data_IF_613788253063
#
_entry.id   IF_613788253063
#
_cell.length_a   1.000
_cell.length_b   1.000
_cell.length_c   1.000
_cell.angle_alpha   90.00
_cell.angle_beta   90.00
_cell.angle_gamma   90.00
#
_symmetry.space_group_name_H-M   'P 1'
#
loop_
_entity.id
_entity.type
_entity.pdbx_description
1 polymer ?
#
# COMPACT_ATOMS: atom_id res chain seq x y z
N UNK A 1 7.12 -28.74 9.30
CA UNK A 1 5.85 -28.43 8.47
C UNK A 1 6.60 -26.88 8.03
N UNK A 2 6.30 -25.89 8.95
CA UNK A 2 7.08 -24.51 8.89
C UNK A 2 8.41 -24.05 8.50
N UNK A 3 9.43 -25.19 8.87
CA UNK A 3 10.50 -24.74 8.42
C UNK A 3 11.09 -25.22 6.95
N UNK A 4 10.34 -26.37 6.31
CA UNK A 4 10.59 -26.47 4.91
C UNK A 4 9.77 -25.64 4.34
N UNK A 5 8.74 -25.03 4.53
CA UNK A 5 7.68 -23.56 4.09
C UNK A 5 8.49 -22.46 3.66
N UNK A 6 9.53 -21.89 4.65
CA UNK A 6 10.41 -21.26 4.66
C UNK A 6 11.71 -21.03 3.64
N UNK A 7 12.26 -23.03 3.48
CA UNK A 7 12.90 -22.94 2.86
C UNK A 7 12.64 -23.17 1.12
N UNK A 8 11.60 -23.79 1.06
CA UNK A 8 10.91 -23.18 0.08
C UNK A 8 10.55 -22.03 -0.95
N UNK A 9 10.64 -21.10 0.24
CA UNK A 9 10.28 -19.66 -0.03
C UNK A 9 11.71 -18.95 -0.48
N UNK A 10 12.71 -19.49 0.79
CA UNK A 10 14.38 -19.15 0.25
C UNK A 10 14.97 -19.44 -0.81
N UNK A 11 14.61 -20.91 -1.68
CA UNK A 11 15.05 -21.06 -2.72
C UNK A 11 14.09 -20.45 -4.10
N UNK A 12 13.19 -20.15 -3.97
CA UNK A 12 12.19 -19.51 -4.78
C UNK A 12 12.83 -18.29 -5.02
N UNK A 13 12.84 -17.32 -3.58
CA UNK A 13 13.91 -15.80 -3.73
C UNK A 13 14.97 -16.20 -4.35
N UNK A 14 15.70 -17.23 -3.82
CA UNK A 14 17.46 -17.17 -4.51
C UNK A 14 16.96 -17.38 -6.25
N UNK A 15 16.11 -17.69 -6.42
CA UNK A 15 16.04 -18.26 -7.97
C UNK A 15 15.41 -16.89 -8.73
N UNK A 16 14.58 -15.97 -8.21
CA UNK A 16 13.83 -14.93 -8.90
C UNK A 16 14.80 -13.86 -8.85
N UNK A 17 15.98 -13.87 -7.97
CA UNK A 17 17.59 -13.02 -7.78
C UNK A 17 18.61 -12.99 -8.16
N UNK A 18 18.33 -14.56 -8.40
CA UNK A 18 19.74 -15.00 -9.16
C UNK A 18 19.42 -14.83 -10.50
N UNK A 19 17.99 -14.36 -11.39
CA UNK A 19 17.98 -14.69 -12.71
C UNK A 19 18.85 -13.23 -13.36
N UNK A 20 18.82 -12.48 -12.75
CA UNK A 20 19.52 -10.78 -13.23
C UNK A 20 20.63 -10.74 -12.52
N UNK A 21 21.59 -10.28 -13.77
CA UNK A 21 23.19 -10.21 -13.87
C UNK A 21 23.77 -8.77 -14.24
N UNK A 22 22.96 -8.25 -15.10
CA UNK A 22 23.24 -6.92 -15.82
C UNK A 22 23.37 -5.45 -15.48
N UNK A 23 23.62 -4.74 -15.69
CA UNK A 23 23.44 -3.08 -15.47
C UNK A 23 22.53 -2.92 -15.93
N UNK A 24 22.35 -3.48 -17.23
CA UNK A 24 20.77 -3.07 -18.21
C UNK A 24 19.40 -3.43 -17.37
N UNK A 25 19.93 -4.81 -16.40
CA UNK A 25 18.69 -4.99 -15.51
C UNK A 25 18.53 -4.36 -14.42
N UNK A 26 18.98 -3.41 -14.36
CA UNK A 26 18.97 -1.96 -13.21
C UNK A 26 18.10 -1.05 -13.68
N UNK A 27 18.25 -0.82 -14.98
CA UNK A 27 17.49 0.25 -15.60
C UNK A 27 16.27 -0.15 -15.66
N UNK A 28 15.95 -1.15 -15.97
CA UNK A 28 14.72 -2.19 -16.66
C UNK A 28 13.61 -2.92 -15.21
N UNK A 29 14.05 -2.79 -14.17
CA UNK A 29 13.54 -3.00 -12.82
C UNK A 29 12.85 -1.94 -12.30
N UNK A 30 11.73 -2.43 -11.43
CA UNK A 30 10.65 -2.03 -11.17
C UNK A 30 10.40 -1.92 -9.92
N UNK A 31 9.82 -1.39 -9.18
CA UNK A 31 9.50 -2.16 -7.65
C UNK A 31 8.48 -1.07 -7.39
N UNK A 32 7.59 -1.78 -6.80
CA UNK A 32 5.98 -1.44 -6.06
C UNK A 32 6.10 -2.14 -4.85
N UNK A 33 6.00 -0.52 -3.34
CA UNK A 33 6.36 -0.97 -2.78
C UNK A 33 4.75 -0.92 -1.93
N UNK A 34 4.48 -1.96 -0.91
CA UNK A 34 3.27 -2.14 -0.03
C UNK A 34 3.59 -2.47 1.58
N UNK A 35 2.93 -1.89 2.38
CA UNK A 35 2.70 -2.11 4.11
C UNK A 35 1.87 -3.43 4.10
N UNK A 36 1.90 -4.51 4.81
CA UNK A 36 0.86 -5.05 5.73
C UNK A 36 0.31 -4.24 6.73
N UNK A 37 0.06 -2.95 7.24
CA UNK A 37 -0.23 -2.16 8.42
C UNK A 37 -1.13 -0.76 7.94
N UNK A 38 -2.48 -1.00 7.58
CA UNK A 38 -3.34 0.27 7.55
C UNK A 38 -3.04 0.75 8.48
N UNK A 39 -2.91 0.55 9.82
CA UNK A 39 -2.70 0.72 11.45
C UNK A 39 -1.44 1.32 12.14
N UNK A 40 -0.81 1.38 10.74
CA UNK A 40 1.04 2.67 11.18
C UNK A 40 0.88 3.66 11.71
N UNK A 41 0.63 4.68 12.90
CA UNK A 41 0.80 5.89 12.76
C UNK A 41 1.84 6.42 12.41
N UNK A 42 3.19 5.98 12.34
CA UNK A 42 4.40 6.72 11.52
C UNK A 42 3.86 6.03 10.32
N UNK A 43 3.09 5.33 9.20
CA UNK A 43 3.10 5.35 8.12
C UNK A 43 2.22 6.50 7.68
N UNK A 44 1.07 7.02 8.29
CA UNK A 44 0.46 7.44 8.09
C UNK A 44 1.33 9.21 8.35
N UNK A 45 1.78 8.80 8.86
CA UNK A 45 3.04 10.61 9.20
C UNK A 45 3.72 10.47 7.75
N UNK A 46 4.59 9.70 7.70
CA UNK A 46 5.27 9.60 6.44
C UNK A 46 4.85 9.75 5.22
N UNK A 47 3.74 9.05 4.89
CA UNK A 47 3.72 8.76 3.44
C UNK A 47 1.71 9.65 2.95
N UNK A 48 1.51 9.15 4.14
CA UNK A 48 0.04 9.71 4.07
C UNK A 48 -0.24 11.52 4.77
N UNK A 49 0.87 12.34 3.91
CA UNK A 49 1.09 13.75 3.76
C UNK A 49 0.56 14.35 5.42
N UNK A 50 1.23 13.50 6.15
CA UNK A 50 1.56 13.90 7.71
C UNK A 50 -0.14 13.77 8.44
N UNK A 51 -0.31 12.55 7.72
CA UNK A 51 -2.42 12.33 8.70
C UNK A 51 -3.20 13.33 7.58
N UNK A 52 -2.80 13.79 6.78
CA UNK A 52 -3.78 14.38 5.99
C UNK A 52 -4.18 13.97 4.11
N UNK A 53 -3.18 12.80 3.95
CA UNK A 53 -3.94 11.90 3.07
C UNK A 53 -4.50 10.15 2.78
N UNK A 54 -4.45 9.78 2.39
CA UNK A 54 -5.49 8.47 2.25
C UNK A 54 -4.46 7.03 2.53
N UNK A 55 -4.73 6.22 2.32
CA UNK A 55 -4.08 4.99 2.58
C UNK A 55 -4.97 4.09 1.31
N UNK A 56 -4.45 3.24 0.43
CA UNK A 56 -4.92 2.84 -0.51
C UNK A 56 -4.46 1.07 -0.25
N UNK A 57 -6.10 0.43 -0.09
CA UNK A 57 -5.86 -1.11 -0.03
C UNK A 57 -5.94 -1.99 -0.89
N UNK A 58 -4.99 -2.32 -1.51
CA UNK A 58 -4.70 -3.16 -2.55
C UNK A 58 -4.86 -4.90 -2.64
N UNK A 59 -5.44 -5.48 -4.07
CA UNK A 59 -5.75 -6.67 -4.09
C UNK A 59 -4.15 -7.26 -4.71
N UNK A 60 -3.18 -8.09 -4.30
CA UNK A 60 -2.40 -8.15 -4.95
C UNK A 60 -2.04 -9.66 -5.46
N UNK A 61 -3.02 -10.09 -5.53
CA UNK A 61 -4.07 -11.55 -6.09
C UNK A 61 -3.03 -11.61 -7.56
N UNK A 62 -2.31 -12.73 -7.82
CA UNK A 62 -1.53 -12.93 -9.24
C UNK A 62 -0.43 -12.01 -9.27
N UNK A 63 0.09 -11.58 -7.93
CA UNK A 63 1.51 -11.00 -8.22
C UNK A 63 2.43 -11.92 -7.04
N UNK A 64 1.73 -12.86 -6.09
CA UNK A 64 1.94 -13.49 -4.84
C UNK A 64 3.44 -14.33 -4.91
N UNK A 65 3.82 -14.68 -6.07
CA UNK A 65 4.94 -15.39 -6.54
C UNK A 65 6.50 -14.07 -7.39
N UNK A 66 5.87 -12.68 -6.92
CA UNK A 66 6.44 -11.89 -7.43
C UNK A 66 6.99 -10.91 -6.23
N UNK A 67 6.19 -11.21 -5.22
CA UNK A 67 5.86 -10.27 -4.30
C UNK A 67 6.71 -11.04 -3.25
N UNK A 68 8.06 -10.12 -2.93
CA UNK A 68 8.97 -10.67 -1.56
C UNK A 68 8.74 -9.98 -0.22
N UNK A 69 8.94 -10.20 0.82
CA UNK A 69 9.09 -9.53 1.98
C UNK A 69 10.29 -9.36 2.58
N UNK A 70 10.04 -7.51 2.49
CA UNK A 70 10.97 -6.96 2.99
C UNK A 70 11.81 -7.42 4.32
N UNK A 71 13.31 -7.69 4.30
CA UNK A 71 14.14 -8.21 5.24
C UNK A 71 14.60 -7.53 5.96
N UNK A 72 14.55 -7.48 7.57
CA UNK A 72 15.07 -6.14 8.15
C UNK A 72 16.63 -6.67 8.61
N UNK A 73 17.51 -5.65 8.27
CA UNK A 73 18.88 -5.80 8.95
C UNK A 73 19.77 -4.59 10.16
N UNK A 74 20.18 -4.59 10.74
CA UNK A 74 21.00 -3.19 11.27
C UNK A 74 22.13 -3.16 10.67
N UNK A 75 23.35 -4.38 10.14
CA UNK A 75 24.47 -3.92 9.56
C UNK A 75 23.80 -4.16 8.17
N UNK A 76 24.59 -3.25 7.28
CA UNK A 76 24.37 -3.13 6.03
C UNK A 76 25.51 -4.11 5.48
N UNK A 77 26.75 -3.97 5.85
CA UNK A 77 28.12 -4.12 5.47
C UNK A 77 27.83 -5.86 4.77
N UNK A 78 27.13 -6.75 5.34
CA UNK A 78 26.46 -7.88 4.75
C UNK A 78 25.84 -8.21 3.57
N UNK A 79 25.06 -6.74 3.11
CA UNK A 79 24.45 -6.68 1.78
C UNK A 79 25.24 -6.32 1.19
N UNK A 80 27.07 -6.16 1.27
CA UNK A 80 28.02 -5.51 0.04
C UNK A 80 28.15 -6.70 -1.17
N UNK A 81 28.11 -8.01 -0.59
CA UNK A 81 28.38 -9.19 -1.36
C UNK A 81 27.33 -9.66 -2.42
N UNK A 82 25.99 -9.03 -2.04
CA UNK A 82 24.96 -9.09 -2.91
C UNK A 82 24.95 -8.22 -4.38
N UNK A 83 24.21 -8.49 -5.03
CA UNK A 83 23.90 -7.88 -6.51
C UNK A 83 22.70 -6.69 -6.39
N UNK A 84 22.73 -5.49 -7.45
CA UNK A 84 22.00 -4.13 -6.85
C UNK A 84 20.76 -4.78 -6.72
N UNK A 85 20.39 -5.79 -7.40
CA UNK A 85 18.75 -6.04 -7.32
C UNK A 85 18.28 -6.62 -5.80
N UNK A 86 19.46 -8.03 -6.01
CA UNK A 86 19.50 -8.99 -4.44
C UNK A 86 19.01 -7.83 -3.74
N UNK A 87 19.77 -6.75 -3.10
CA UNK A 87 19.55 -5.24 -2.18
C UNK A 87 18.67 -4.82 -1.78
N UNK A 88 17.65 -4.75 -3.11
CA UNK A 88 16.02 -4.62 -2.84
C UNK A 88 15.24 -5.68 -2.49
N UNK A 89 16.04 -6.33 -1.73
CA UNK A 89 15.08 -6.92 -0.79
C UNK A 89 15.19 -6.69 0.99
N UNK A 90 16.07 -6.42 0.74
CA UNK A 90 16.62 -5.42 2.48
C UNK A 90 16.30 -4.29 2.68
N UNK A 91 15.92 -4.06 3.94
CA UNK A 91 15.84 -2.59 4.64
C UNK A 91 16.27 -2.58 6.27
N UNK A 92 16.74 -1.58 6.39
CA UNK A 92 17.61 -1.11 7.76
C UNK A 92 16.57 -0.93 8.74
N UNK A 93 17.02 -2.02 9.85
CA UNK A 93 16.20 -2.38 10.86
C UNK A 93 15.06 -1.57 11.86
N UNK A 94 15.56 -0.29 11.54
CA UNK A 94 15.18 1.18 11.71
C UNK A 94 13.42 1.62 11.40
N UNK A 95 13.10 0.96 9.55
CA UNK A 95 12.04 0.89 9.47
C UNK A 95 11.27 -0.56 9.40
N UNK A 96 11.53 -1.47 10.62
CA UNK A 96 10.81 -2.99 10.89
C UNK A 96 9.10 -2.44 10.55
N UNK A 97 8.60 -1.46 11.83
CA UNK A 97 7.70 -1.14 11.50
C UNK A 97 6.59 -0.83 10.32
N UNK A 98 7.11 -0.67 9.10
CA UNK A 98 6.58 -0.31 8.16
C UNK A 98 5.80 -1.97 7.38
N UNK A 99 6.77 -2.93 7.96
CA UNK A 99 6.13 -4.55 7.59
C UNK A 99 6.10 -4.45 6.07
N UNK A 100 6.85 -3.79 5.38
CA UNK A 100 6.90 -3.69 3.38
C UNK A 100 6.77 -4.98 3.12
N UNK A 101 6.16 -5.12 2.16
CA UNK A 101 6.66 -5.86 1.11
C UNK A 101 6.83 -5.03 -0.53
N UNK A 102 7.58 -5.92 -1.28
CA UNK A 102 7.83 -5.12 -2.75
C UNK A 102 7.80 -6.44 -3.79
N UNK A 103 7.22 -5.90 -4.45
CA UNK A 103 6.71 -6.50 -5.90
C UNK A 103 7.94 -5.92 -6.86
N UNK A 104 8.92 -7.01 -7.10
CA UNK A 104 9.83 -6.84 -8.10
C UNK A 104 10.00 -7.27 -9.54
N UNK A 105 9.91 -6.29 -10.37
CA UNK A 105 9.77 -6.88 -11.70
C UNK A 105 11.15 -6.43 -12.37
N UNK A 106 11.75 -7.08 -13.64
CA UNK A 106 12.58 -6.92 -14.26
C UNK A 106 11.92 -7.42 -15.95
N UNK A 107 12.68 -6.44 -16.58
CA UNK A 107 12.35 -6.61 -18.55
C UNK A 107 10.91 -6.28 -18.28
N UNK A 108 9.94 -5.76 -17.52
CA UNK A 108 8.72 -5.53 -17.97
C UNK A 108 8.53 -4.32 -18.14
N UNK A 109 8.90 -3.50 -19.55
CA UNK A 109 8.78 -2.68 -20.61
C UNK A 109 7.49 -2.02 -20.72
N UNK A 110 6.39 -2.62 -21.03
CA UNK A 110 4.83 -3.09 -21.31
C UNK A 110 3.90 -1.98 -20.74
N UNK A 111 4.10 -1.71 -19.42
CA UNK A 111 3.28 -1.25 -18.68
C UNK A 111 3.64 0.06 -17.78
N UNK A 112 3.37 1.09 -18.04
CA UNK A 112 3.77 2.07 -17.34
C UNK A 112 2.92 2.12 -15.34
N UNK A 113 2.19 1.52 -15.16
CA UNK A 113 1.34 1.16 -13.88
C UNK A 113 0.99 0.12 -13.61
N UNK A 114 1.07 -0.80 -12.65
CA UNK A 114 0.65 -1.95 -11.91
C UNK A 114 -0.77 -2.09 -12.29
N UNK A 115 -1.48 -2.54 -12.87
CA UNK A 115 -2.87 -3.00 -13.07
C UNK A 115 -3.45 -3.38 -12.08
N UNK A 116 -3.29 -3.02 -10.43
CA UNK A 116 -3.75 -3.20 -9.36
C UNK A 116 -5.31 -2.78 -8.55
N UNK A 117 -5.82 -4.16 -8.40
CA UNK A 117 -7.18 -3.68 -7.71
C UNK A 117 -7.14 -3.35 -6.51
N UNK A 118 -8.16 -1.66 -6.66
CA UNK A 118 -7.96 -1.10 -5.12
C UNK A 118 -9.39 -1.82 -4.45
N UNK A 119 -9.04 -2.22 -3.33
CA UNK A 119 -9.89 -2.75 -2.31
C UNK A 119 -11.15 -1.60 -1.92
N UNK A 120 -10.35 -0.93 -1.19
CA UNK A 120 -10.80 -0.08 -0.24
C UNK A 120 -10.07 1.64 -0.26
N UNK A 121 -9.98 2.55 -0.30
CA UNK A 121 -9.55 3.79 0.36
C UNK A 121 -10.22 4.61 1.89
N UNK A 122 -8.80 4.38 2.32
CA UNK A 122 -9.45 4.80 4.32
C UNK A 122 -8.57 6.25 3.76
N UNK A 123 -9.19 6.97 4.66
CA UNK A 123 -9.01 8.66 4.44
C UNK A 123 -9.20 9.27 5.85
N UNK A 124 -7.94 9.64 6.18
CA UNK A 124 -7.37 10.37 7.12
C UNK A 124 -9.02 11.73 7.58
N UNK A 125 -9.34 11.39 9.22
CA UNK A 125 -10.55 12.62 9.30
C UNK A 125 -9.45 14.11 9.54
N UNK A 126 -8.25 14.23 9.12
CA UNK A 126 -7.68 15.28 9.24
C UNK A 126 -7.22 15.91 7.35
N UNK A 127 -7.54 14.74 6.59
CA UNK A 127 -8.20 15.29 5.15
C UNK A 127 -9.03 16.56 4.74
N UNK A 128 -8.33 17.12 3.67
CA UNK A 128 -8.91 18.87 3.73
C UNK A 128 -10.32 18.22 2.87
N UNK A 129 -11.49 19.24 3.17
CA UNK A 129 -12.86 18.71 3.17
C UNK A 129 -12.74 18.82 1.45
N UNK A 130 -12.48 19.72 0.73
CA UNK A 130 -12.43 19.97 -0.50
C UNK A 130 -12.03 18.70 -1.15
N UNK A 131 -11.45 18.22 -0.71
CA UNK A 131 -10.54 16.31 -1.56
C UNK A 131 -11.96 15.79 -1.68
N UNK A 132 -12.31 15.46 -0.59
CA UNK A 132 -13.42 14.50 -0.47
C UNK A 132 -14.50 14.38 -0.98
N UNK A 133 -15.88 15.47 -1.56
CA UNK A 133 -16.46 15.25 -2.57
C UNK A 133 -15.86 14.31 -3.74
N UNK A 134 -14.87 14.87 -4.38
CA UNK A 134 -14.41 14.35 -5.85
C UNK A 134 -14.24 12.57 -5.20
N UNK A 135 -12.80 12.86 -4.54
CA UNK A 135 -12.83 11.16 -4.14
C UNK A 135 -13.67 10.23 -3.74
N UNK A 136 -15.27 10.38 -3.37
CA UNK A 136 -16.22 10.08 -2.83
C UNK A 136 -16.70 9.71 -3.99
N UNK A 137 -17.13 10.83 -5.29
CA UNK A 137 -17.56 10.22 -6.68
C UNK A 137 -17.08 9.78 -7.27
N UNK A 138 -15.33 9.77 -7.04
CA UNK A 138 -14.41 8.30 -7.95
C UNK A 138 -14.52 7.32 -7.11
N UNK A 139 -14.60 7.13 -6.40
CA UNK A 139 -15.05 5.54 -5.44
C UNK A 139 -16.13 4.86 -5.93
N UNK A 140 -17.06 6.00 -5.42
CA UNK A 140 -18.86 5.54 -5.88
C UNK A 140 -18.58 4.79 -7.17
N UNK A 141 -17.79 6.05 -8.74
CA UNK A 141 -18.10 5.82 -9.88
C UNK A 141 -16.97 4.09 -10.16
N UNK A 142 -15.97 4.20 -9.14
CA UNK A 142 -15.12 2.83 -9.40
C UNK A 142 -15.67 1.58 -8.67
N UNK A 143 -16.89 1.54 -8.24
CA UNK A 143 -17.46 0.54 -6.83
C UNK A 143 -16.33 0.53 -5.95
N UNK A 144 -15.50 1.22 -5.53
CA UNK A 144 -14.51 1.10 -4.37
C UNK A 144 -15.19 1.58 -2.96
N UNK A 145 -14.99 0.86 -2.14
CA UNK A 145 -15.21 1.02 -0.61
C UNK A 145 -14.57 2.53 0.16
N UNK A 146 -14.68 2.91 0.91
CA UNK A 146 -14.13 4.06 1.49
C UNK A 146 -14.39 4.42 3.09
N UNK A 147 -13.56 4.52 3.76
CA UNK A 147 -13.86 4.51 4.94
C UNK A 147 -13.46 5.76 5.66
N UNK A 148 -13.03 6.64 6.75
CA UNK A 148 -12.97 7.40 7.91
C UNK A 148 -11.65 6.82 8.56
N UNK A 149 -10.38 6.58 8.18
CA UNK A 149 -9.41 6.50 9.60
C UNK A 149 -9.12 7.46 10.43
N UNK A 150 -8.68 6.76 11.44
CA UNK A 150 -8.24 8.13 12.77
C UNK A 150 -7.53 6.79 13.57
N UNK A 151 -6.56 8.01 14.25
CA UNK A 151 -5.98 7.91 15.66
C UNK A 151 -6.19 8.27 16.77
N UNK A 152 -6.44 7.64 17.67
CA UNK A 152 -6.49 8.48 18.92
C UNK A 152 -4.94 9.26 19.76
N UNK A 153 -5.86 9.77 20.74
CA UNK A 153 -4.03 10.12 21.10
C UNK A 153 -3.44 9.01 22.26
N UNK A 154 -3.71 7.83 22.37
CA UNK A 154 -3.52 6.69 22.90
C UNK A 154 -2.90 5.63 21.59
N UNK A 155 -2.62 6.03 20.00
CA UNK A 155 -2.38 5.56 19.14
C UNK A 155 -3.72 4.09 18.40
N UNK A 156 -4.76 4.39 19.43
CA UNK A 156 -5.48 3.18 18.70
C UNK A 156 -5.89 3.75 17.20
N UNK A 157 -6.17 3.09 16.50
CA UNK A 157 -6.71 3.10 14.57
C UNK A 157 -8.26 2.66 15.02
N UNK A 158 -9.03 3.43 14.04
CA UNK A 158 -10.51 3.03 13.92
C UNK A 158 -10.76 3.53 12.83
N UNK A 159 -11.50 2.90 12.10
CA UNK A 159 -12.32 3.03 10.72
C UNK A 159 -14.03 3.33 10.81
N UNK A 160 -14.20 4.17 10.46
CA UNK A 160 -16.09 4.54 10.03
C UNK A 160 -15.90 4.29 8.88
N UNK A 161 -16.50 2.68 8.45
CA UNK A 161 -17.26 2.99 7.09
C UNK A 161 -18.31 4.13 6.59
N UNK A 162 -17.99 4.90 5.38
CA UNK A 162 -19.17 5.51 4.86
C UNK A 162 -19.72 4.87 4.26
N UNK A 163 -21.27 5.03 4.48
CA UNK A 163 -22.30 4.13 3.75
C UNK A 163 -22.68 4.52 2.18
N UNK A 164 -22.96 3.87 1.27
CA UNK A 164 -22.87 4.54 0.04
C UNK A 164 -24.09 4.64 -0.67
N UNK A 165 -25.21 4.94 -0.21
CA UNK A 165 -26.53 4.50 -0.88
C UNK A 165 -27.34 5.99 -1.32
N UNK A 166 -26.85 6.79 -0.54
CA UNK A 166 -27.38 7.96 -0.35
C UNK A 166 -26.55 8.77 -1.16
N UNK A 167 -26.70 9.21 -3.09
CA UNK A 167 -26.17 10.36 -3.72
C UNK A 167 -26.34 11.51 -2.63
N UNK A 168 -25.07 12.36 -3.20
CA UNK A 168 -25.24 14.11 -2.42
C UNK A 168 -26.54 15.16 -2.77
N UNK A 169 -26.77 14.97 -4.37
CA UNK A 169 -28.10 15.26 -4.74
C UNK A 169 -29.30 14.96 -4.07
N UNK A 170 -29.13 13.90 -3.52
CA UNK A 170 -31.00 13.75 -3.03
C UNK A 170 -30.42 14.12 -1.51
N UNK A 171 -29.26 14.28 -1.20
CA UNK A 171 -29.45 14.63 0.63
C UNK A 171 -29.58 16.30 0.53
N UNK A 172 -29.25 16.96 -0.56
CA UNK A 172 -29.39 18.16 -0.78
C UNK A 172 -31.15 18.41 -0.70
N UNK A 173 -31.76 17.93 -1.25
CA UNK A 173 -33.44 18.11 -2.07
C UNK A 173 -33.88 17.73 -0.19
N UNK A 174 -33.56 16.81 0.68
CA UNK A 174 -34.29 15.94 1.89
C UNK A 174 -34.00 16.87 2.93
N UNK A 175 -32.86 17.92 2.97
CA UNK A 175 -32.66 19.42 3.35
C UNK A 175 -33.57 20.23 3.49
N UNK A 176 -34.41 20.29 1.85
CA UNK A 176 -35.26 21.46 1.55
C UNK A 176 -36.76 21.83 1.96
N UNK A 177 -36.49 19.85 1.98
CA UNK A 177 -38.38 19.22 2.29
C UNK A 177 -38.65 19.18 4.39
N UNK A 178 -37.53 19.53 4.82
CA UNK A 178 -37.67 19.38 6.32
C UNK A 178 -37.33 20.82 6.74
N UNK A 179 -37.77 22.05 5.75
CA UNK A 179 -38.59 23.35 6.33
C UNK A 179 -39.87 22.90 6.37
N UNK A 180 -40.56 22.82 7.89
CA UNK A 180 -41.85 23.12 8.32
C UNK A 180 -42.40 23.61 9.61
N UNK A 181 -42.77 24.24 10.06
CA UNK A 181 -43.05 25.31 10.35
C UNK A 181 -42.96 26.20 11.84
#
# INVERSE_FOLDING_TARGET
MLRAQRLLDDQLRAGLLSMFETDHDLARTRVCCFSARPDSMQMWSYYAGGHRGLCLEVDVSGFESRIIKVEYVDDTASLRAKSPIERLAFKHSTWRHEQEHRLITVNETEREFLPIKINSVLISASTDTGFLLPLFELCRHLGVSREIATFSTLGEFTRFPLRSDVPFHERLRARSTSGDP
#
